data_IF_478364377924
#
_entry.id   IF_478364377924
#
_cell.length_a   1.000
_cell.length_b   1.000
_cell.length_c   1.000
_cell.angle_alpha   90.00
_cell.angle_beta   90.00
_cell.angle_gamma   90.00
#
_symmetry.space_group_name_H-M   'P 1'
#
loop_
_entity.id
_entity.type
_entity.pdbx_description
1 polymer ?
#
# COMPACT_ATOMS: atom_id res chain seq x y z
N UNK A 1 9.13 20.85 12.74
CA UNK A 1 9.87 20.63 11.60
C UNK A 1 10.92 19.77 11.37
N UNK A 2 11.33 19.34 10.45
CA UNK A 2 12.40 18.38 10.29
C UNK A 2 12.74 18.12 8.93
N UNK A 3 14.37 18.38 8.86
CA UNK A 3 14.92 18.79 7.39
C UNK A 3 15.93 17.62 6.95
N UNK A 4 15.54 17.04 5.67
CA UNK A 4 16.18 15.99 5.21
C UNK A 4 17.00 16.13 4.02
N UNK A 5 18.25 15.88 3.70
CA UNK A 5 18.85 15.83 2.37
C UNK A 5 18.53 14.74 1.08
N UNK A 6 17.78 15.25 0.04
CA UNK A 6 17.67 14.24 -0.97
C UNK A 6 18.48 14.74 -1.80
N UNK A 7 18.55 14.23 -3.26
CA UNK A 7 19.90 13.88 -4.36
C UNK A 7 19.73 15.08 -4.89
N UNK A 8 18.09 15.66 -5.04
CA UNK A 8 17.56 17.25 -6.01
C UNK A 8 17.65 17.82 -4.65
N UNK A 9 17.89 18.11 -3.62
CA UNK A 9 17.93 19.07 -2.21
C UNK A 9 17.26 18.77 -1.03
N UNK A 10 17.35 20.01 -0.52
CA UNK A 10 16.47 19.91 1.03
C UNK A 10 15.04 20.01 1.27
N UNK A 11 14.44 18.87 1.89
CA UNK A 11 13.10 19.03 2.04
C UNK A 11 13.13 19.46 3.70
N UNK A 12 11.70 20.12 3.75
CA UNK A 12 11.09 19.92 4.98
C UNK A 12 9.82 19.78 5.36
N UNK A 13 9.86 18.47 6.16
CA UNK A 13 8.69 18.01 6.62
C UNK A 13 8.08 18.17 7.71
N UNK A 14 7.12 17.55 8.81
CA UNK A 14 7.17 17.64 9.69
C UNK A 14 6.86 16.06 10.72
N UNK A 15 7.09 16.25 12.03
CA UNK A 15 6.78 15.29 13.37
C UNK A 15 4.90 15.20 13.18
N UNK A 16 4.28 14.17 13.56
CA UNK A 16 2.83 13.88 13.28
C UNK A 16 2.60 13.36 14.16
N UNK A 17 1.73 13.76 15.60
CA UNK A 17 1.24 12.70 16.16
C UNK A 17 0.33 11.49 15.28
N UNK A 18 0.35 10.10 15.82
CA UNK A 18 -0.57 8.99 15.08
C UNK A 18 -1.88 9.27 16.27
N UNK A 19 -2.79 8.53 15.72
CA UNK A 19 -4.10 8.76 16.73
C UNK A 19 -4.25 7.70 17.81
N UNK A 20 -2.51 6.46 17.72
CA UNK A 20 -2.76 5.38 18.98
C UNK A 20 -1.73 6.19 20.24
N UNK A 21 -0.92 6.88 20.43
CA UNK A 21 -0.17 8.40 21.17
C UNK A 21 1.44 8.20 20.62
N UNK A 22 1.49 7.43 19.46
CA UNK A 22 3.11 7.95 19.02
C UNK A 22 3.50 8.97 18.11
N UNK A 23 4.52 9.04 17.98
CA UNK A 23 5.41 9.64 16.50
C UNK A 23 5.80 9.42 15.08
N UNK A 24 5.29 9.81 14.22
CA UNK A 24 6.23 9.87 12.64
C UNK A 24 6.93 10.59 12.27
N UNK A 25 7.16 10.73 10.98
CA UNK A 25 7.82 12.25 10.30
C UNK A 25 7.27 12.03 8.50
N UNK A 26 6.62 12.92 8.79
CA UNK A 26 6.07 13.26 7.24
C UNK A 26 6.76 14.27 6.27
N UNK A 27 6.64 13.52 5.05
CA UNK A 27 7.42 14.31 3.90
C UNK A 27 6.26 14.28 2.68
N UNK A 28 5.25 14.92 2.42
CA UNK A 28 3.98 15.10 1.48
C UNK A 28 4.33 15.76 -0.02
N UNK A 29 3.99 15.96 -0.97
CA UNK A 29 4.43 16.57 -2.16
C UNK A 29 5.38 16.76 -2.93
N UNK A 30 6.43 15.18 -2.50
CA UNK A 30 8.00 15.88 -2.69
C UNK A 30 7.82 15.24 -4.19
N UNK A 31 8.43 15.75 -5.19
CA UNK A 31 8.64 15.40 -6.89
C UNK A 31 9.40 14.46 -6.85
N UNK A 32 9.03 13.23 -7.53
CA UNK A 32 9.71 12.32 -8.15
C UNK A 32 9.70 12.75 -9.81
N UNK A 33 9.44 13.65 -10.59
CA UNK A 33 9.47 13.21 -11.71
C UNK A 33 9.16 14.81 -12.75
N UNK A 34 9.72 15.47 -13.47
CA UNK A 34 9.44 16.87 -13.68
C UNK A 34 8.02 16.97 -14.32
N UNK A 35 7.14 17.83 -14.21
CA UNK A 35 5.88 18.12 -14.44
C UNK A 35 5.64 17.61 -16.38
N UNK A 36 4.66 16.73 -16.36
CA UNK A 36 4.33 16.39 -16.90
C UNK A 36 3.48 17.31 -18.69
N UNK A 37 4.24 18.38 -18.45
CA UNK A 37 2.89 19.59 -18.94
C UNK A 37 3.58 20.21 -20.13
N UNK A 38 2.66 21.02 -20.98
CA UNK A 38 3.20 20.93 -22.46
C UNK A 38 3.81 19.69 -23.37
N UNK A 39 4.85 20.24 -23.91
CA UNK A 39 6.03 19.51 -24.37
C UNK A 39 6.54 18.16 -23.76
N UNK A 40 5.62 17.99 -22.55
CA UNK A 40 6.18 16.38 -21.73
C UNK A 40 4.99 15.35 -21.53
N UNK A 41 3.90 16.72 -22.23
CA UNK A 41 2.61 15.66 -21.95
C UNK A 41 2.43 14.81 -22.81
N UNK A 42 2.15 13.23 -22.93
CA UNK A 42 1.96 12.09 -22.81
C UNK A 42 3.29 11.38 -23.80
N UNK A 43 4.47 11.89 -22.71
CA UNK A 43 5.71 11.15 -22.82
C UNK A 43 6.25 10.52 -21.58
N UNK A 44 6.96 9.75 -21.81
CA UNK A 44 7.37 9.50 -20.48
C UNK A 44 8.26 9.83 -19.26
N UNK A 45 7.93 9.61 -18.33
CA UNK A 45 8.66 10.92 -17.17
C UNK A 45 10.33 11.07 -17.21
N UNK A 46 10.59 12.57 -16.97
CA UNK A 46 11.67 12.75 -16.95
C UNK A 46 12.33 12.99 -15.57
N UNK A 47 13.28 12.44 -14.84
CA UNK A 47 13.99 12.33 -13.59
C UNK A 47 13.81 14.11 -13.36
N UNK A 48 12.96 14.55 -12.09
CA UNK A 48 12.89 15.90 -11.27
C UNK A 48 14.37 16.91 -11.77
N UNK A 49 14.09 18.05 -11.23
CA UNK A 49 15.18 18.79 -11.48
C UNK A 49 15.89 19.07 -9.96
N UNK A 50 16.35 19.55 -9.92
CA UNK A 50 17.35 19.90 -8.59
C UNK A 50 17.32 21.26 -8.31
N UNK A 51 16.36 21.54 -6.83
CA UNK A 51 16.06 22.33 -6.75
C UNK A 51 16.76 23.57 -5.47
N UNK A 52 16.85 24.72 -5.80
CA UNK A 52 17.67 25.80 -4.46
C UNK A 52 16.71 26.04 -3.42
N UNK A 53 17.66 25.67 -2.61
CA UNK A 53 16.48 26.33 -0.81
C UNK A 53 16.25 25.12 -0.33
N UNK A 54 15.08 25.44 0.31
CA UNK A 54 14.36 23.97 1.35
C UNK A 54 12.68 23.81 0.85
N UNK A 55 12.70 22.89 0.34
CA UNK A 55 11.37 22.84 -0.19
C UNK A 55 10.10 22.10 1.24
N UNK A 56 9.16 23.08 0.70
CA UNK A 56 8.02 23.01 1.62
C UNK A 56 7.83 21.26 0.99
N UNK A 57 7.61 19.86 2.65
CA UNK A 57 7.27 18.53 1.85
C UNK A 57 6.15 18.62 3.24
N UNK A 58 5.26 19.15 3.73
CA UNK A 58 4.32 19.60 4.53
C UNK A 58 3.00 19.23 4.15
N UNK A 59 2.70 19.55 2.66
CA UNK A 59 1.72 19.46 1.76
C UNK A 59 1.83 18.31 1.08
N UNK A 60 0.45 17.89 0.94
CA UNK A 60 0.24 17.27 -0.87
C UNK A 60 0.49 17.66 -1.75
N UNK A 61 0.92 17.03 -3.00
CA UNK A 61 1.03 17.61 -4.16
C UNK A 61 -0.40 17.64 -4.45
N UNK A 62 -0.68 18.16 -6.17
CA UNK A 62 -2.07 18.26 -6.50
C UNK A 62 -2.35 16.71 -7.31
N UNK A 63 -3.38 16.60 -7.04
CA UNK A 63 -4.26 15.11 -8.12
C UNK A 63 -3.90 15.23 -9.35
N UNK A 64 -3.33 14.15 -10.21
CA UNK A 64 -3.60 14.18 -11.46
C UNK A 64 -5.01 14.11 -12.32
N UNK A 65 -5.31 14.60 -13.21
CA UNK A 65 -6.39 15.60 -13.69
C UNK A 65 -6.97 14.15 -13.82
N UNK A 66 -8.13 13.97 -13.61
CA UNK A 66 -9.04 12.93 -13.52
C UNK A 66 -10.47 12.99 -13.44
N UNK A 67 -11.37 11.83 -13.36
CA UNK A 67 -13.01 12.01 -12.91
C UNK A 67 -13.29 12.13 -11.97
N UNK A 68 -13.64 12.93 -10.65
CA UNK A 68 -14.17 12.50 -9.48
C UNK A 68 -14.94 11.37 -9.77
N UNK A 69 -15.25 9.86 -10.14
CA UNK A 69 -15.92 8.93 -9.64
C UNK A 69 -16.57 8.93 -8.48
N UNK A 70 -16.60 9.51 -7.71
CA UNK A 70 -16.92 9.33 -5.61
C UNK A 70 -18.10 10.43 -5.90
N UNK A 71 -17.57 11.30 -6.28
CA UNK A 71 -18.64 12.75 -5.50
C UNK A 71 -18.21 13.74 -7.16
N UNK A 72 -18.65 13.44 -8.27
CA UNK A 72 -18.66 14.49 -9.55
C UNK A 72 -19.09 16.09 -9.75
N UNK A 73 -19.24 16.43 -8.21
CA UNK A 73 -20.09 18.16 -7.96
C UNK A 73 -18.76 18.55 -6.84
N UNK A 74 -18.15 17.57 -6.53
CA UNK A 74 -16.63 18.12 -5.36
C UNK A 74 -15.29 17.88 -6.49
N UNK A 75 -15.09 19.54 -6.30
CA UNK A 75 -13.79 19.97 -6.89
C UNK A 75 -12.72 19.29 -6.57
N UNK A 76 -11.75 18.34 -7.09
CA UNK A 76 -10.22 17.82 -6.85
C UNK A 76 -9.60 18.75 -7.15
N UNK A 77 -8.54 19.30 -6.11
CA UNK A 77 -7.40 20.10 -6.92
C UNK A 77 -6.52 19.24 -7.69
N UNK A 78 -6.89 19.52 -8.55
CA UNK A 78 -6.48 18.74 -9.58
C UNK A 78 -5.29 19.83 -10.53
N UNK A 79 -3.97 19.27 -10.88
CA UNK A 79 -3.09 19.56 -12.08
C UNK A 79 -2.83 18.87 -12.83
N UNK A 80 -1.62 18.99 -13.80
CA UNK A 80 -0.71 18.60 -14.80
C UNK A 80 0.40 18.20 -14.57
N UNK A 81 0.88 18.93 -13.47
CA UNK A 81 1.96 18.78 -12.50
C UNK A 81 1.57 18.15 -11.32
N UNK A 82 1.26 17.26 -11.38
CA UNK A 82 1.33 15.82 -10.81
C UNK A 82 1.99 15.09 -10.04
N UNK A 83 3.39 14.99 -10.55
CA UNK A 83 4.30 13.87 -10.45
C UNK A 83 4.60 13.79 -9.18
N UNK A 84 4.16 13.86 -7.89
CA UNK A 84 4.58 13.70 -6.57
C UNK A 84 4.17 12.32 -5.62
N UNK A 85 4.95 12.10 -4.69
CA UNK A 85 5.10 11.01 -3.82
C UNK A 85 5.16 11.49 -2.12
N UNK A 86 4.25 10.81 -1.22
CA UNK A 86 4.68 11.17 -0.11
C UNK A 86 5.48 10.23 0.66
N UNK A 87 6.29 10.65 1.63
CA UNK A 87 7.17 9.28 2.51
C UNK A 87 6.74 9.43 4.28
N UNK A 88 6.55 8.80 4.37
CA UNK A 88 6.48 8.36 6.31
C UNK A 88 7.32 7.80 6.34
N UNK A 89 7.56 7.81 8.06
CA UNK A 89 9.13 7.11 8.64
C UNK A 89 8.51 7.61 10.05
N UNK A 90 8.71 6.23 10.98
CA UNK A 90 8.87 6.33 12.42
C UNK A 90 10.09 7.09 12.54
N UNK A 91 11.31 7.07 11.99
CA UNK A 91 12.96 7.75 12.55
C UNK A 91 13.47 8.39 11.44
N UNK A 92 13.88 9.45 11.29
CA UNK A 92 15.10 10.30 10.02
C UNK A 92 16.42 9.68 10.35
N UNK A 93 17.19 8.99 11.42
CA UNK A 93 18.47 8.00 10.85
C UNK A 93 17.87 7.29 12.00
N UNK A 94 17.58 5.91 11.26
CA UNK A 94 17.78 4.45 12.14
C UNK A 94 18.67 4.17 12.47
N UNK A 95 19.07 3.67 13.26
CA UNK A 95 20.25 2.49 13.30
C UNK A 95 20.25 1.55 12.40
N UNK A 96 19.55 1.21 12.09
CA UNK A 96 19.51 0.20 10.79
C UNK A 96 18.31 0.26 9.72
N UNK A 97 18.54 -0.07 8.44
CA UNK A 97 17.52 -0.12 7.67
C UNK A 97 16.37 -0.45 8.01
N UNK A 98 15.29 0.07 7.67
CA UNK A 98 14.16 0.27 7.85
C UNK A 98 12.93 -0.71 6.60
N UNK A 99 12.14 -1.73 6.25
CA UNK A 99 11.56 -2.07 5.49
C UNK A 99 10.78 -0.91 5.01
N UNK A 100 10.71 -1.00 3.75
CA UNK A 100 9.90 0.03 2.73
C UNK A 100 8.38 -0.62 2.29
N UNK A 101 7.44 -0.01 1.89
CA UNK A 101 6.34 -0.64 1.97
C UNK A 101 5.99 0.82 0.55
N UNK A 102 6.19 0.07 -0.32
CA UNK A 102 5.50 1.38 -1.79
C UNK A 102 3.76 0.88 -2.02
N UNK A 103 3.34 2.14 -2.12
CA UNK A 103 1.40 1.61 -1.95
C UNK A 103 1.57 2.54 -3.70
N UNK A 104 0.77 1.83 -4.63
CA UNK A 104 -0.14 2.12 -5.93
C UNK A 104 -1.45 2.26 -5.56
N UNK A 105 -1.77 3.30 -5.74
CA UNK A 105 -3.51 3.57 -5.92
C UNK A 105 -3.98 2.82 -6.94
N UNK A 106 -5.49 2.42 -6.61
CA UNK A 106 -6.19 1.55 -7.36
C UNK A 106 -7.03 2.77 -8.36
N UNK A 107 -8.15 2.24 -9.12
CA UNK A 107 -8.96 3.57 -9.76
C UNK A 107 -8.72 2.96 -11.07
N UNK A 108 -8.69 2.13 -11.74
CA UNK A 108 -9.22 1.64 -13.22
C UNK A 108 -7.86 2.05 -14.20
N UNK A 109 -7.08 2.87 -13.77
CA UNK A 109 -6.15 3.98 -14.45
C UNK A 109 -7.05 4.95 -14.91
N UNK A 110 -7.92 5.29 -14.33
CA UNK A 110 -9.10 6.36 -14.88
C UNK A 110 -9.21 6.98 -13.85
N UNK A 111 -8.58 7.44 -12.48
CA UNK A 111 -8.73 7.91 -11.35
C UNK A 111 -7.95 7.62 -10.15
N UNK A 112 -7.99 8.23 -8.83
CA UNK A 112 -7.07 7.47 -7.85
C UNK A 112 -6.10 8.73 -7.21
N UNK A 113 -6.16 8.88 -6.10
CA UNK A 113 -5.08 9.48 -5.73
C UNK A 113 -5.13 9.59 -3.78
N UNK A 114 -3.50 10.35 -3.43
CA UNK A 114 -3.74 10.19 -1.83
C UNK A 114 -4.02 12.07 -1.42
N UNK A 115 -4.33 12.43 -0.40
CA UNK A 115 -5.25 11.43 0.82
C UNK A 115 -6.49 10.46 -0.04
N UNK A 116 -6.21 9.76 0.45
CA UNK A 116 -7.12 8.48 0.18
C UNK A 116 -8.95 8.96 0.42
N UNK A 117 -9.65 9.08 -0.20
CA UNK A 117 -11.01 9.28 -0.14
C UNK A 117 -11.59 8.00 -1.09
N UNK A 118 -11.55 6.65 -0.81
CA UNK A 118 -12.29 6.10 -1.53
C UNK A 118 -13.34 5.32 -0.49
N UNK A 119 -14.53 5.15 -0.75
CA UNK A 119 -15.68 4.76 -0.23
C UNK A 119 -16.07 3.43 -0.54
N UNK A 120 -15.47 2.59 -2.02
CA UNK A 120 -15.95 1.35 -2.53
C UNK A 120 -14.96 1.01 -3.67
N UNK A 121 -13.56 0.63 -3.11
CA UNK A 121 -12.64 0.16 -4.32
C UNK A 121 -13.39 -1.61 -4.38
N UNK A 122 -13.29 -1.99 -5.56
CA UNK A 122 -13.46 -3.42 -6.05
C UNK A 122 -12.79 -4.41 -5.42
N UNK A 123 -13.29 -5.81 -4.89
CA UNK A 123 -13.00 -6.45 -4.29
C UNK A 123 -11.48 -7.07 -4.05
N UNK A 124 -10.58 -6.60 -4.52
CA UNK A 124 -9.25 -6.81 -4.29
C UNK A 124 -7.90 -5.99 -3.57
N UNK A 125 -8.74 -5.49 -2.49
CA UNK A 125 -7.36 -4.92 -1.73
C UNK A 125 -8.43 -4.80 0.22
N UNK A 126 -8.55 -5.95 0.63
CA UNK A 126 -9.16 -6.52 1.95
C UNK A 126 -7.88 -6.15 3.08
N UNK A 127 -7.02 -6.98 2.50
CA UNK A 127 -5.72 -6.63 3.02
C UNK A 127 -5.04 -5.27 3.13
N UNK A 128 -5.47 -4.28 2.58
CA UNK A 128 -4.58 -3.41 2.39
C UNK A 128 -4.81 -2.55 3.73
N UNK A 129 -6.22 -2.82 4.38
CA UNK A 129 -6.65 -2.15 5.36
C UNK A 129 -5.89 -2.43 6.72
N UNK A 130 -5.29 -3.36 6.76
CA UNK A 130 -4.20 -3.83 7.55
C UNK A 130 -2.88 -3.39 7.46
N UNK A 131 -2.46 -2.70 5.98
CA UNK A 131 -1.33 -2.24 5.66
C UNK A 131 -1.45 -0.78 6.23
N UNK A 132 -2.22 -0.18 5.88
CA UNK A 132 -2.20 1.46 5.29
C UNK A 132 -3.36 1.59 5.57
N UNK A 133 -3.88 3.14 6.46
CA UNK A 133 -4.55 3.88 7.13
C UNK A 133 -5.41 4.18 6.31
N UNK A 134 -6.53 3.22 5.74
CA UNK A 134 -7.78 3.66 5.24
C UNK A 134 -8.83 4.33 5.38
N UNK A 135 -8.66 5.65 6.12
CA UNK A 135 -8.95 6.56 6.58
C UNK A 135 -10.83 6.35 6.42
N UNK A 136 -11.39 6.25 4.99
CA UNK A 136 -12.64 6.49 4.52
C UNK A 136 -13.49 5.40 4.65
N UNK A 137 -12.72 4.09 4.83
CA UNK A 137 -13.24 2.62 5.66
C UNK A 137 -13.53 2.96 6.65
N UNK A 138 -12.35 2.74 7.37
CA UNK A 138 -12.16 2.57 8.82
C UNK A 138 -11.90 3.51 9.81
N UNK A 139 -13.04 3.33 10.80
CA UNK A 139 -12.37 4.05 12.30
C UNK A 139 -11.51 3.43 13.22
N UNK A 140 -11.20 4.30 13.97
CA UNK A 140 -10.48 4.35 14.76
C UNK A 140 -10.16 2.87 15.65
N UNK A 141 -9.25 2.11 15.31
CA UNK A 141 -9.43 0.52 15.73
C UNK A 141 -8.89 0.66 17.38
N UNK A 142 -9.78 -0.56 17.79
CA UNK A 142 -9.36 -0.02 19.73
C UNK A 142 -7.53 -1.21 19.58
N UNK A 143 -6.57 -0.23 20.44
CA UNK A 143 -5.58 -1.29 20.68
C UNK A 143 -5.68 -2.87 21.15
N UNK A 144 -5.97 -2.93 22.00
CA UNK A 144 -6.83 -3.75 22.33
C UNK A 144 -7.49 -5.04 21.94
N UNK A 145 -7.80 -4.75 20.59
CA UNK A 145 -9.11 -5.34 20.02
C UNK A 145 -8.01 -6.70 19.18
N UNK A 146 -9.16 -8.02 18.58
CA UNK A 146 -8.61 -8.99 17.63
C UNK A 146 -8.02 -7.89 16.04
N UNK A 147 -8.87 -7.06 16.30
CA UNK A 147 -8.42 -6.57 14.45
C UNK A 147 -7.21 -6.00 14.77
N UNK A 148 -6.73 -4.80 15.46
CA UNK A 148 -5.16 -4.43 15.90
C UNK A 148 -4.43 -5.70 15.82
N UNK A 149 -4.35 -6.91 16.35
CA UNK A 149 -3.51 -7.65 16.62
C UNK A 149 -3.31 -8.26 15.08
N UNK A 150 -4.52 -8.36 14.66
CA UNK A 150 -4.20 -8.71 12.38
C UNK A 150 -3.57 -7.70 12.31
N UNK A 151 -3.82 -6.66 12.36
CA UNK A 151 -2.96 -5.25 11.78
C UNK A 151 -1.33 -5.57 11.65
N UNK A 152 -1.45 -5.89 14.01
CA UNK A 152 -0.01 -6.09 13.72
C UNK A 152 0.76 -7.26 13.10
N UNK A 153 -0.26 -8.80 12.89
CA UNK A 153 0.57 -9.46 12.66
C UNK A 153 0.31 -9.92 10.71
N UNK A 154 -0.46 -8.92 9.92
CA UNK A 154 -0.06 -8.67 8.95
C UNK A 154 0.92 -7.67 8.56
N UNK A 155 0.96 -6.56 9.44
CA UNK A 155 2.19 -5.82 9.17
C UNK A 155 3.50 -6.66 9.45
N UNK A 156 3.74 -7.58 10.25
CA UNK A 156 5.20 -7.97 10.73
C UNK A 156 5.06 -9.18 9.54
N UNK A 157 3.96 -9.68 8.95
CA UNK A 157 4.46 -10.77 7.73
C UNK A 157 4.91 -10.15 6.65
N UNK A 158 4.49 -9.16 6.03
CA UNK A 158 4.68 -7.91 4.96
C UNK A 158 5.83 -7.46 5.13
N UNK A 159 6.25 -6.49 6.41
CA UNK A 159 8.10 -6.53 6.91
C UNK A 159 8.90 -7.25 6.97
N UNK A 160 8.75 -8.32 7.42
CA UNK A 160 9.48 -9.61 7.28
C UNK A 160 9.96 -10.17 6.13
N UNK A 161 8.84 -10.29 4.97
CA UNK A 161 8.98 -10.26 3.42
C UNK A 161 9.80 -9.35 2.93
N UNK A 162 9.63 -8.26 3.15
CA UNK A 162 10.59 -6.73 3.05
C UNK A 162 12.10 -6.69 3.36
N UNK A 163 12.30 -7.57 4.06
CA UNK A 163 13.40 -7.01 5.32
C UNK A 163 14.11 -8.55 4.55
N UNK A 164 13.62 -9.61 4.34
CA UNK A 164 14.51 -11.39 3.97
C UNK A 164 13.70 -12.02 2.89
N UNK A 165 13.00 -11.30 2.51
CA UNK A 165 12.44 -12.08 1.27
C UNK A 165 11.45 -13.52 1.56
N UNK A 166 10.84 -13.91 2.72
CA UNK A 166 10.26 -14.44 3.31
C UNK A 166 9.23 -13.63 4.74
N UNK A 167 8.12 -13.69 4.49
CA UNK A 167 7.31 -13.41 5.74
C UNK A 167 7.22 -14.56 6.83
N UNK A 168 7.99 -15.62 6.76
CA UNK A 168 8.30 -16.52 8.14
C UNK A 168 9.51 -16.79 8.26
N UNK A 169 10.47 -15.69 8.60
CA UNK A 169 12.02 -16.44 8.35
C UNK A 169 12.04 -17.45 9.87
N UNK A 170 13.28 -17.97 9.64
CA UNK A 170 13.65 -18.75 10.86
C UNK A 170 13.76 -17.77 11.73
N UNK A 171 14.86 -16.96 11.76
CA UNK A 171 15.79 -15.63 12.64
C UNK A 171 14.31 -14.71 13.40
N UNK A 172 13.17 -15.12 12.93
CA UNK A 172 11.98 -14.22 13.60
C UNK A 172 10.93 -14.81 14.64
N UNK A 173 11.41 -15.48 16.05
CA UNK A 173 11.08 -16.84 17.01
C UNK A 173 9.31 -15.57 17.12
N UNK A 174 9.21 -14.49 17.04
CA UNK A 174 7.69 -14.20 17.12
C UNK A 174 6.43 -14.70 16.26
N UNK A 175 7.16 -15.51 15.08
CA UNK A 175 6.47 -16.31 14.23
C UNK A 175 6.37 -17.68 14.08
N UNK A 176 5.74 -18.72 14.54
CA UNK A 176 6.06 -20.14 15.05
C UNK A 176 5.77 -20.71 13.64
N UNK A 177 4.66 -20.38 12.45
CA UNK A 177 4.68 -20.90 11.27
C UNK A 177 5.74 -21.13 10.39
N UNK A 178 6.07 -21.70 9.53
CA UNK A 178 6.79 -21.63 8.27
C UNK A 178 5.51 -21.55 6.82
N UNK A 179 5.69 -20.26 6.20
CA UNK A 179 4.82 -19.91 4.97
C UNK A 179 5.96 -20.89 3.94
N UNK A 180 5.23 -21.68 3.26
CA UNK A 180 5.88 -22.29 2.27
C UNK A 180 5.58 -22.15 0.85
N UNK A 181 6.69 -21.52 -0.11
CA UNK A 181 5.98 -20.90 -1.54
C UNK A 181 4.71 -22.07 -2.04
N UNK A 182 4.09 -21.55 -2.70
CA UNK A 182 2.71 -22.48 -3.80
C UNK A 182 3.59 -22.79 -4.10
N UNK A 183 2.77 -24.65 -4.52
CA UNK A 183 3.30 -25.46 -5.54
C UNK A 183 1.92 -25.85 -6.66
N UNK A 184 1.93 -26.18 -7.49
CA UNK A 184 -0.07 -26.64 -8.01
C UNK A 184 0.13 -28.10 -7.79
N UNK A 185 1.26 -29.01 -7.09
CA UNK A 185 1.12 -30.37 -6.69
C UNK A 185 0.77 -30.48 -5.30
N UNK A 186 1.37 -29.91 -4.28
CA UNK A 186 0.26 -29.33 -3.02
C UNK A 186 -0.53 -28.60 -2.56
N UNK A 187 -0.80 -27.26 -3.68
CA UNK A 187 -1.37 -26.01 -3.35
C UNK A 187 -1.09 -25.35 -2.14
N UNK A 188 -0.29 -25.63 -1.25
CA UNK A 188 -0.18 -24.95 0.34
C UNK A 188 -0.05 -23.62 0.43
N UNK A 189 -0.94 -23.29 1.32
CA UNK A 189 -1.59 -21.50 1.90
C UNK A 189 -1.26 -21.38 3.11
N UNK A 190 -1.02 -19.82 3.51
CA UNK A 190 -1.27 -19.84 4.39
C UNK A 190 -2.86 -19.65 5.25
N UNK A 191 -3.20 -19.44 6.26
CA UNK A 191 -4.67 -18.75 6.47
C UNK A 191 -4.18 -18.05 7.61
N UNK A 192 -4.31 -16.68 7.32
CA UNK A 192 -3.56 -15.79 8.27
C UNK A 192 -5.84 -14.91 9.34
N UNK A 193 -5.87 -16.23 10.04
CA UNK A 193 -6.64 -16.42 10.86
C UNK A 193 -6.37 -15.62 12.59
N UNK A 194 -7.20 -15.49 13.50
CA UNK A 194 -7.01 -15.44 14.77
C UNK A 194 -5.44 -16.22 15.26
N UNK A 195 -5.17 -17.54 14.70
CA UNK A 195 -3.95 -18.08 14.63
C UNK A 195 -3.30 -18.50 13.17
N UNK A 196 -2.37 -18.26 13.12
CA UNK A 196 -1.53 -18.63 11.62
C UNK A 196 -1.56 -20.21 11.44
N UNK A 197 -1.89 -20.65 10.30
CA UNK A 197 -1.70 -21.83 10.12
C UNK A 197 -1.45 -22.34 8.56
N UNK A 198 -0.98 -23.03 8.23
CA UNK A 198 -0.67 -23.88 6.63
C UNK A 198 -1.37 -25.16 6.51
N UNK A 199 -2.42 -24.65 5.27
CA UNK A 199 -3.17 -25.46 4.96
C UNK A 199 -3.03 -25.81 3.57
N UNK A 200 -3.88 -26.85 2.43
CA UNK A 200 -3.59 -27.22 1.31
C UNK A 200 -5.41 -27.20 0.44
N UNK A 201 -5.00 -27.10 -0.31
CA UNK A 201 -6.33 -26.73 -1.64
C UNK A 201 -7.47 -26.02 -0.87
N UNK A 202 -7.01 -25.07 -1.09
CA UNK A 202 -8.12 -23.44 -0.73
C UNK A 202 -9.66 -24.02 -1.28
N UNK A 203 -10.40 -23.89 0.00
CA UNK A 203 -11.71 -24.32 -0.71
C UNK A 203 -11.98 -25.71 -1.73
N UNK A 204 -11.51 -27.05 -1.33
CA UNK A 204 -11.61 -27.97 -2.29
C UNK A 204 -12.77 -28.44 -2.57
N UNK A 205 -13.62 -28.39 -1.83
CA UNK A 205 -15.23 -28.84 -2.27
C UNK A 205 -15.95 -27.75 -2.93
N UNK A 206 -15.62 -26.61 -2.80
CA UNK A 206 -16.34 -25.09 -3.29
C UNK A 206 -15.29 -25.26 -5.19
N UNK A 207 -14.05 -25.62 -5.19
CA UNK A 207 -13.39 -26.00 -6.45
C UNK A 207 -14.11 -26.68 -7.21
N UNK A 208 -14.05 -28.30 -6.40
CA UNK A 208 -14.65 -29.12 -7.22
C UNK A 208 -16.06 -29.40 -7.94
N UNK A 209 -16.65 -29.00 -6.40
CA UNK A 209 -18.29 -28.51 -6.88
C UNK A 209 -18.54 -27.69 -8.42
N UNK A 210 -17.73 -26.55 -8.61
CA UNK A 210 -17.76 -26.11 -9.40
C UNK A 210 -16.91 -26.70 -10.88
N UNK A 211 -16.16 -26.78 -11.01
CA UNK A 211 -15.46 -28.03 -12.01
C UNK A 211 -16.57 -28.93 -12.17
N UNK A 212 -17.58 -29.41 -11.48
CA UNK A 212 -18.48 -30.66 -12.15
C UNK A 212 -19.31 -29.97 -13.03
N UNK A 213 -19.90 -29.15 -12.44
CA UNK A 213 -20.52 -28.20 -13.49
C UNK A 213 -20.28 -27.64 -14.35
N UNK A 214 -18.61 -26.90 -14.67
CA UNK A 214 -18.22 -26.83 -15.88
C UNK A 214 -18.33 -27.99 -16.95
N UNK A 215 -17.51 -28.82 -16.50
CA UNK A 215 -17.69 -29.93 -17.02
C UNK A 215 -19.09 -30.73 -17.20
N UNK A 216 -19.77 -30.42 -16.69
CA UNK A 216 -21.32 -31.13 -17.02
C UNK A 216 -21.98 -30.16 -18.26
N UNK A 217 -21.99 -28.75 -18.25
CA UNK A 217 -22.84 -28.16 -18.60
C UNK A 217 -22.33 -27.20 -19.56
N UNK A 218 -20.55 -27.18 -19.34
CA UNK A 218 -19.81 -26.32 -20.11
C UNK A 218 -18.46 -26.63 -20.57
N UNK A 219 -18.33 -28.33 -21.31
CA UNK A 219 -17.01 -29.21 -21.61
C UNK A 219 -16.10 -28.11 -22.24
N UNK A 220 -16.04 -27.24 -23.41
CA UNK A 220 -15.58 -26.81 -23.96
C UNK A 220 -14.79 -25.58 -23.70
N UNK A 221 -14.63 -25.21 -22.17
CA UNK A 221 -13.86 -24.46 -21.09
C UNK A 221 -13.16 -25.25 -20.34
N UNK A 222 -13.39 -26.77 -20.27
CA UNK A 222 -12.53 -27.12 -19.01
C UNK A 222 -11.39 -27.67 -19.84
N UNK A 223 -10.03 -27.61 -19.55
CA UNK A 223 -8.75 -28.28 -19.87
C UNK A 223 -9.14 -29.98 -19.12
#
# INVERSE_FOLDING_TARGET
MVQVQVNEGILEGEEVQNEYGGTFYSFRGVPYAQPPVRDLRFKAPQPPLPWSGIRDATKFGPVSYQYNLWDPDQPLNMDEDCLYLNVYTPEIKPSSLLPVMFFIHGGGFLAGSEPYKADNLVCHGDDLAYLFPLKSFLEKVDIKSETFRMINKVGKLWTNFAKYGNPTPTSDESVEVEWKPFTLEKQEYMDIGATLKVDSEPEKEEIEFWERIFKKYLPKYTV
#
